data_IF_027191825468
#
_entry.id   IF_027191825468
#
_cell.length_a   1.000
_cell.length_b   1.000
_cell.length_c   1.000
_cell.angle_alpha   90.00
_cell.angle_beta   90.00
_cell.angle_gamma   90.00
#
_symmetry.space_group_name_H-M   'P 1'
#
loop_
_entity.id
_entity.type
_entity.pdbx_description
1 polymer ?
#
# COMPACT_ATOMS: atom_id res chain seq x y z
N UNK A 1 12.22 -4.04 43.82
CA UNK A 1 11.41 -3.64 42.92
C UNK A 1 12.34 -2.38 42.18
N UNK A 2 13.34 -1.79 42.49
CA UNK A 2 13.98 -0.26 42.74
C UNK A 2 14.82 -0.75 41.53
N UNK A 3 15.61 -1.94 41.07
CA UNK A 3 16.37 -1.95 40.33
C UNK A 3 15.64 -2.08 38.92
N UNK A 4 14.23 -2.23 39.19
CA UNK A 4 13.63 -2.58 37.93
C UNK A 4 12.90 -1.24 37.41
N UNK A 5 12.18 -0.79 38.61
CA UNK A 5 11.98 0.91 38.05
C UNK A 5 13.51 1.43 37.40
N UNK A 6 14.66 1.39 37.98
CA UNK A 6 15.90 1.98 37.16
C UNK A 6 16.10 1.59 36.27
N UNK A 7 16.32 0.32 35.97
CA UNK A 7 16.36 -0.05 34.76
C UNK A 7 15.58 0.48 33.42
N UNK A 8 13.76 0.58 34.03
CA UNK A 8 13.07 1.14 32.93
C UNK A 8 13.17 2.31 32.79
N UNK A 9 13.60 3.33 33.81
CA UNK A 9 13.87 4.63 33.68
C UNK A 9 14.88 4.81 32.86
N UNK A 10 16.05 4.35 32.83
CA UNK A 10 17.53 4.09 32.35
C UNK A 10 17.04 3.68 30.44
N UNK A 11 16.35 2.51 30.13
CA UNK A 11 16.44 2.32 29.36
C UNK A 11 15.84 3.05 28.15
N UNK A 12 14.59 3.53 29.07
CA UNK A 12 13.55 4.78 28.51
C UNK A 12 14.85 5.87 27.97
N UNK A 13 15.20 6.71 28.53
CA UNK A 13 16.20 7.70 28.59
C UNK A 13 16.99 7.24 27.41
N UNK A 14 17.35 6.44 27.43
CA UNK A 14 18.92 5.75 26.93
C UNK A 14 18.39 5.81 25.32
N UNK A 15 16.98 5.13 25.05
CA UNK A 15 16.50 4.77 24.02
C UNK A 15 16.39 6.35 23.29
N UNK A 16 15.20 7.06 24.17
CA UNK A 16 15.12 8.25 23.33
C UNK A 16 16.20 9.00 22.60
N UNK A 17 17.52 8.94 23.91
CA UNK A 17 18.87 9.41 23.58
C UNK A 17 19.33 9.10 22.31
N UNK A 18 19.57 7.86 22.11
CA UNK A 18 20.23 6.95 20.88
C UNK A 18 19.01 7.13 19.76
N UNK A 19 17.61 7.51 19.82
CA UNK A 19 16.67 7.22 18.72
C UNK A 19 15.33 8.21 19.61
N UNK A 20 15.73 9.47 19.15
CA UNK A 20 14.33 10.34 19.94
C UNK A 20 12.85 10.18 19.71
N UNK A 21 12.92 8.75 17.86
CA UNK A 21 11.59 8.52 17.80
C UNK A 21 11.02 7.18 18.51
N UNK A 22 11.82 6.51 19.41
CA UNK A 22 12.18 5.29 19.79
C UNK A 22 10.62 4.76 20.89
N UNK A 23 10.11 4.06 21.50
CA UNK A 23 8.93 3.92 21.96
C UNK A 23 9.55 2.11 23.00
N UNK A 24 9.47 2.29 24.04
CA UNK A 24 9.39 1.30 25.59
C UNK A 24 7.96 1.37 26.06
N UNK A 25 7.70 -0.03 25.74
CA UNK A 25 6.65 -0.35 26.28
C UNK A 25 6.53 -1.49 27.40
N UNK A 26 6.00 -1.22 28.08
CA UNK A 26 5.55 -1.95 29.51
C UNK A 26 4.31 -2.94 29.63
N UNK A 27 4.71 -4.46 29.62
CA UNK A 27 3.57 -5.41 29.68
C UNK A 27 2.90 -5.51 31.27
N UNK A 28 1.56 -5.57 31.43
CA UNK A 28 1.30 -5.46 32.43
C UNK A 28 1.06 -6.78 32.84
N UNK A 29 2.25 -7.13 34.04
CA UNK A 29 2.62 -8.41 33.99
C UNK A 29 3.12 -8.59 35.93
N UNK A 30 4.32 -8.04 35.85
CA UNK A 30 4.65 -7.60 37.31
C UNK A 30 3.76 -6.78 38.12
N UNK A 31 3.56 -6.46 39.21
CA UNK A 31 3.33 -5.42 40.03
C UNK A 31 4.47 -4.66 41.04
N UNK A 32 3.82 -3.43 41.68
CA UNK A 32 4.84 -2.64 41.99
C UNK A 32 5.40 -3.95 43.34
N UNK A 33 5.12 -4.77 43.70
CA UNK A 33 5.72 -5.70 44.75
C UNK A 33 6.17 -6.21 44.45
N UNK A 34 6.67 -6.71 42.48
CA UNK A 34 7.31 -7.62 42.04
C UNK A 34 6.76 -8.91 41.61
N UNK A 35 4.98 -9.44 42.59
CA UNK A 35 4.28 -9.96 42.16
C UNK A 35 3.60 -10.48 40.30
N UNK A 36 4.29 -11.64 39.36
CA UNK A 36 3.37 -11.93 38.48
C UNK A 36 2.07 -12.20 38.67
N UNK A 37 1.24 -10.78 38.63
CA UNK A 37 0.26 -10.57 38.41
C UNK A 37 -0.91 -9.94 37.95
N UNK A 38 -1.26 -9.80 36.28
CA UNK A 38 -1.86 -9.68 35.12
C UNK A 38 -2.98 -8.34 35.93
N UNK A 39 -3.33 -7.43 35.54
CA UNK A 39 -4.07 -6.11 36.42
C UNK A 39 -5.77 -6.04 35.39
N UNK A 40 -4.88 -6.56 34.01
CA UNK A 40 -6.11 -6.50 33.15
C UNK A 40 -6.72 -4.50 33.06
N UNK A 41 -5.74 -3.87 33.50
CA UNK A 41 -6.35 -2.58 33.53
C UNK A 41 -5.18 -1.83 34.36
N UNK A 42 -4.71 -0.33 33.67
CA UNK A 42 -4.25 0.59 34.08
C UNK A 42 -4.44 0.68 35.66
N UNK A 43 -3.58 0.27 36.74
CA UNK A 43 -3.70 0.98 38.03
C UNK A 43 -2.88 1.11 38.76
N UNK A 44 -2.60 1.62 40.44
CA UNK A 44 -2.12 1.38 41.26
C UNK A 44 -0.82 0.12 41.22
N UNK A 45 -1.13 -0.79 41.07
CA UNK A 45 -0.08 -1.81 40.85
C UNK A 45 0.73 -2.10 39.67
N UNK A 46 0.74 -1.26 38.77
CA UNK A 46 1.39 -1.16 37.32
C UNK A 46 1.45 0.36 36.83
N UNK A 47 1.10 1.68 37.72
CA UNK A 47 1.05 2.34 37.29
C UNK A 47 2.29 3.16 37.00
N UNK A 48 3.47 3.36 37.91
CA UNK A 48 4.88 3.84 38.30
C UNK A 48 5.54 2.58 37.25
N UNK A 49 5.03 1.53 36.40
CA UNK A 49 6.16 1.23 35.28
C UNK A 49 5.25 2.07 34.04
N UNK A 50 3.85 2.28 34.01
CA UNK A 50 3.43 3.14 32.88
C UNK A 50 4.00 4.69 32.93
N UNK A 51 4.50 5.52 34.42
CA UNK A 51 5.42 6.75 34.07
C UNK A 51 6.98 6.47 33.75
N UNK A 52 7.50 5.53 34.04
CA UNK A 52 8.48 5.56 33.56
C UNK A 52 8.48 4.94 31.82
N UNK A 53 8.07 4.84 31.04
CA UNK A 53 8.09 4.19 29.93
C UNK A 53 6.87 5.01 28.81
N UNK A 54 7.00 4.72 27.55
CA UNK A 54 6.22 5.78 26.52
C UNK A 54 4.88 4.86 26.78
N UNK A 55 4.52 3.70 27.31
CA UNK A 55 3.34 3.36 27.20
C UNK A 55 2.76 1.94 27.94
N UNK A 56 1.73 1.67 28.08
CA UNK A 56 1.07 -0.03 28.45
C UNK A 56 0.76 -1.26 27.90
N UNK A 57 0.82 -2.05 27.49
CA UNK A 57 0.06 -3.04 27.10
C UNK A 57 -0.61 -3.68 27.65
N UNK A 58 -1.77 -3.84 28.05
CA UNK A 58 -2.47 -4.41 29.11
C UNK A 58 -2.70 -6.16 29.05
N UNK A 59 -3.16 -6.96 30.03
CA UNK A 59 -3.33 -7.83 29.56
C UNK A 59 -4.91 -8.24 29.14
N UNK A 60 -5.31 -9.31 28.16
CA UNK A 60 -6.27 -9.48 27.25
C UNK A 60 -7.79 -9.98 28.35
N UNK A 61 -7.60 -10.47 29.75
CA UNK A 61 -8.26 -10.63 30.15
C UNK A 61 -9.14 -9.35 31.00
N UNK A 62 -9.58 -8.49 30.21
CA UNK A 62 -10.39 -7.46 31.02
C UNK A 62 -11.50 -7.46 30.67
N UNK A 63 -12.40 -6.56 31.79
CA UNK A 63 -13.73 -6.25 31.53
C UNK A 63 -14.33 -4.93 31.27
N UNK A 64 -15.37 -4.55 30.42
CA UNK A 64 -16.15 -3.63 30.05
C UNK A 64 -15.80 -2.34 31.42
N UNK A 65 -15.89 -2.46 32.83
CA UNK A 65 -15.84 -1.55 33.56
C UNK A 65 -14.27 -1.14 33.96
N UNK A 66 -13.62 -2.09 33.86
CA UNK A 66 -12.03 -1.82 33.90
C UNK A 66 -11.75 -1.03 32.69
N UNK A 67 -11.86 -0.86 31.10
CA UNK A 67 -11.64 -0.34 30.16
C UNK A 67 -11.69 1.14 30.95
N UNK A 68 -13.09 1.47 31.02
CA UNK A 68 -13.53 3.20 31.49
C UNK A 68 -12.61 3.06 33.02
N UNK A 69 -12.53 2.60 33.79
CA UNK A 69 -11.81 2.87 35.06
C UNK A 69 -10.22 3.07 34.43
N UNK A 70 -9.53 2.42 33.74
CA UNK A 70 -8.26 2.28 32.75
C UNK A 70 -8.04 3.83 32.57
N UNK A 71 -9.57 4.14 31.41
CA UNK A 71 -9.37 5.66 30.55
C UNK A 71 -9.46 6.57 31.59
N UNK A 72 -9.69 6.82 32.92
CA UNK A 72 -9.81 7.78 34.02
C UNK A 72 -8.79 7.88 34.38
N UNK A 73 -8.26 6.74 35.02
CA UNK A 73 -6.61 6.41 35.47
C UNK A 73 -5.44 7.15 34.67
N UNK A 74 -5.62 6.78 33.19
CA UNK A 74 -4.69 7.27 32.20
C UNK A 74 -4.62 8.68 32.03
N UNK A 75 -5.72 9.63 32.12
CA UNK A 75 -6.04 11.02 31.98
C UNK A 75 -5.97 11.40 30.44
N UNK A 76 -4.34 11.91 30.55
CA UNK A 76 -4.14 12.45 28.88
C UNK A 76 -3.33 11.07 28.15
N UNK A 77 -3.01 10.77 28.84
CA UNK A 77 -2.25 9.34 28.05
C UNK A 77 -3.26 8.18 27.87
N UNK A 78 -4.40 8.11 27.89
CA UNK A 78 -4.86 7.08 27.03
C UNK A 78 -4.66 6.62 25.80
N UNK A 79 -3.83 7.26 25.01
CA UNK A 79 -3.40 6.64 23.86
C UNK A 79 -2.38 5.71 23.94
N UNK A 80 -1.73 5.98 25.50
CA UNK A 80 -0.32 5.28 25.83
C UNK A 80 -0.79 3.78 26.43
N UNK A 81 -1.99 3.76 26.27
CA UNK A 81 -2.71 2.47 26.84
C UNK A 81 -3.27 1.62 25.64
N UNK A 82 -2.43 0.30 25.40
CA UNK A 82 -2.61 -0.71 24.93
C UNK A 82 -3.19 -1.82 25.06
N UNK A 83 -4.27 -1.44 24.90
CA UNK A 83 -5.60 -2.88 25.77
C UNK A 83 -5.30 -4.41 24.91
N UNK A 84 -4.81 -5.01 25.11
CA UNK A 84 -4.44 -6.44 24.69
C UNK A 84 -6.32 -6.99 24.15
N UNK A 85 -5.78 -7.55 23.04
CA UNK A 85 -6.58 -8.30 22.26
C UNK A 85 -6.46 -9.69 21.86
N UNK A 86 -6.35 -10.71 22.37
CA UNK A 86 -6.16 -12.13 22.66
C UNK A 86 -6.53 -12.72 20.77
N UNK A 87 -5.53 -12.82 20.14
CA UNK A 87 -6.85 -13.75 18.69
C UNK A 87 -6.84 -15.39 18.56
N UNK A 88 -6.05 -15.58 19.65
CA UNK A 88 -6.69 -16.85 20.12
C UNK A 88 -7.90 -17.41 20.90
N UNK A 89 -8.40 -15.97 21.27
CA UNK A 89 -9.29 -16.15 21.98
C UNK A 89 -9.49 -16.73 23.19
N UNK A 90 -8.16 -17.04 23.94
CA UNK A 90 -8.27 -17.56 25.65
C UNK A 90 -8.92 -16.85 26.46
N UNK A 91 -10.13 -16.89 26.64
CA UNK A 91 -11.08 -16.39 27.18
C UNK A 91 -10.93 -15.00 27.10
N UNK A 92 -10.13 -14.29 26.27
CA UNK A 92 -10.96 -12.92 25.76
C UNK A 92 -12.14 -12.46 25.63
N UNK A 93 -12.14 -10.64 25.81
CA UNK A 93 -13.60 -10.63 25.14
C UNK A 93 -13.73 -11.02 23.58
N UNK A 94 -14.93 -11.27 23.05
CA UNK A 94 -15.46 -11.64 21.80
C UNK A 94 -14.56 -12.95 21.26
N UNK A 95 -13.86 -13.59 22.57
CA UNK A 95 -13.65 -15.11 21.73
C UNK A 95 -12.54 -15.22 20.87
N UNK A 96 -11.67 -13.87 20.04
CA UNK A 96 -10.67 -13.76 19.17
C UNK A 96 -10.92 -14.11 17.94
N UNK A 97 -9.82 -14.65 17.42
CA UNK A 97 -10.54 -14.99 15.66
C UNK A 97 -11.19 -13.43 14.61
N UNK A 98 -11.92 -14.26 13.96
CA UNK A 98 -12.70 -13.22 13.27
C UNK A 98 -13.43 -12.21 14.14
N UNK A 99 -13.59 -12.54 15.04
CA UNK A 99 -14.37 -11.43 16.46
C UNK A 99 -13.55 -10.54 16.42
N UNK A 100 -12.41 -10.85 16.67
CA UNK A 100 -11.15 -9.74 17.36
C UNK A 100 -11.88 -8.21 17.00
N UNK A 101 -13.01 -7.55 16.09
CA UNK A 101 -13.22 -6.79 15.58
C UNK A 101 -14.33 -6.09 16.91
N UNK A 102 -14.74 -6.90 17.78
CA UNK A 102 -15.90 -7.04 18.80
C UNK A 102 -15.25 -6.18 20.01
N UNK A 103 -14.39 -7.12 20.21
CA UNK A 103 -13.09 -6.56 21.24
C UNK A 103 -12.74 -5.13 21.09
N UNK A 104 -12.08 -5.11 19.98
CA UNK A 104 -11.67 -3.60 19.12
C UNK A 104 -12.65 -2.54 19.15
N UNK A 105 -14.04 -2.35 19.04
CA UNK A 105 -14.88 -1.70 18.58
C UNK A 105 -14.99 -1.38 20.27
N UNK A 106 -15.14 -2.19 21.32
CA UNK A 106 -15.24 -1.94 22.56
C UNK A 106 -14.54 -0.88 23.13
N UNK A 107 -12.83 -1.35 22.95
CA UNK A 107 -11.56 -0.72 23.81
C UNK A 107 -11.91 0.71 23.02
N UNK A 108 -11.92 1.02 21.64
CA UNK A 108 -12.30 2.18 20.96
C UNK A 108 -13.31 3.38 21.72
N UNK A 109 -14.52 2.56 21.84
CA UNK A 109 -15.58 3.01 22.73
C UNK A 109 -15.39 3.54 24.16
N UNK A 110 -14.11 2.97 24.95
CA UNK A 110 -13.73 3.70 25.84
C UNK A 110 -12.34 4.64 25.61
N UNK A 111 -12.62 5.10 24.33
CA UNK A 111 -11.32 6.09 23.89
C UNK A 111 -10.18 5.58 24.29
N UNK A 112 -9.27 4.63 24.67
CA UNK A 112 -8.61 3.72 24.35
C UNK A 112 -7.47 3.39 23.52
N UNK A 113 -6.01 2.96 23.29
CA UNK A 113 -5.68 2.28 22.26
C UNK A 113 -5.86 0.65 22.55
N UNK A 114 -5.68 -0.14 21.05
CA UNK A 114 -5.39 -1.61 21.18
C UNK A 114 -4.36 -2.14 20.87
N UNK A 115 -4.19 -3.63 21.66
CA UNK A 115 -2.72 -4.26 20.91
C UNK A 115 -3.34 -5.85 20.64
N UNK A 116 -2.93 -5.77 19.27
CA UNK A 116 -3.36 -7.37 18.69
C UNK A 116 -2.94 -8.43 19.04
N UNK A 117 -2.84 -9.31 20.04
CA UNK A 117 -2.06 -10.36 20.49
C UNK A 117 -2.25 -11.14 19.31
N UNK A 118 -0.97 -11.89 18.95
CA UNK A 118 -1.36 -13.08 17.91
C UNK A 118 -1.65 -13.50 17.15
N UNK A 119 -1.70 -11.91 15.71
CA UNK A 119 -2.98 -12.33 14.67
C UNK A 119 -2.29 -13.25 13.83
N UNK A 120 -0.60 -13.94 13.99
CA UNK A 120 -0.36 -15.08 13.27
C UNK A 120 -1.47 -16.58 13.26
N UNK A 121 -2.62 -16.18 13.92
CA UNK A 121 -3.88 -16.94 14.79
C UNK A 121 -4.32 -17.45 12.92
N UNK A 122 -4.25 -16.16 12.11
CA UNK A 122 -4.85 -16.31 10.40
C UNK A 122 -4.31 -17.62 9.85
N UNK A 123 -2.96 -17.51 9.69
CA UNK A 123 -2.17 -18.34 9.70
C UNK A 123 -1.46 -19.89 9.78
N UNK A 124 -1.95 -19.80 10.98
CA UNK A 124 -1.93 -21.30 12.23
C UNK A 124 -2.88 -21.68 12.00
N UNK A 125 -4.43 -21.44 11.76
CA UNK A 125 -5.62 -22.03 12.23
C UNK A 125 -6.18 -21.28 10.89
N UNK A 126 -6.56 -21.09 9.85
CA UNK A 126 -7.16 -20.84 8.33
C UNK A 126 -6.36 -21.78 7.90
N UNK A 127 -7.23 -22.56 6.69
CA UNK A 127 -6.30 -22.74 5.58
C UNK A 127 -5.40 -22.04 4.62
N UNK A 128 -4.13 -22.76 4.58
CA UNK A 128 -3.14 -22.27 4.15
C UNK A 128 -3.12 -21.76 3.11
N UNK A 129 -4.03 -22.55 1.91
CA UNK A 129 -4.48 -22.50 0.53
C UNK A 129 -5.05 -21.44 0.29
N UNK A 130 -5.33 -20.66 1.25
CA UNK A 130 -6.64 -19.20 1.06
C UNK A 130 -6.08 -18.18 2.20
N UNK A 131 -4.66 -18.30 2.50
CA UNK A 131 -4.10 -17.53 3.63
C UNK A 131 -4.68 -15.51 3.19
N UNK A 132 -3.99 -15.51 2.00
CA UNK A 132 -3.94 -14.10 1.66
C UNK A 132 -5.51 -13.49 1.30
N UNK A 133 -6.39 -14.44 1.35
CA UNK A 133 -7.96 -14.63 1.43
C UNK A 133 -8.13 -13.83 2.99
N UNK A 134 -7.90 -14.86 3.96
CA UNK A 134 -8.23 -14.93 5.37
C UNK A 134 -7.34 -13.88 6.00
N UNK A 135 -6.28 -13.55 5.58
CA UNK A 135 -5.46 -12.27 6.34
C UNK A 135 -6.14 -10.98 5.68
N UNK A 136 -7.07 -10.33 4.45
CA UNK A 136 -7.36 -9.72 4.01
C UNK A 136 -8.35 -9.54 5.09
N UNK A 137 -9.25 -11.22 4.85
CA UNK A 137 -10.55 -10.60 5.80
C UNK A 137 -10.44 -10.20 7.00
N UNK A 138 -9.21 -11.00 7.76
CA UNK A 138 -9.17 -10.43 9.26
C UNK A 138 -9.23 -8.96 9.09
N UNK A 139 -7.82 -8.45 8.25
CA UNK A 139 -7.46 -6.54 8.72
C UNK A 139 -8.63 -5.91 8.33
N UNK A 140 -9.70 -6.69 7.37
CA UNK A 140 -10.90 -5.63 6.67
C UNK A 140 -12.15 -5.64 8.20
N UNK A 141 -11.78 -6.41 8.66
CA UNK A 141 -13.23 -6.70 10.08
C UNK A 141 -12.21 -5.29 10.71
N UNK A 142 -11.32 -5.15 11.14
CA UNK A 142 -10.57 -4.20 11.87
C UNK A 142 -10.61 -2.78 11.25
N UNK A 143 -10.57 -2.55 10.52
CA UNK A 143 -10.23 -1.41 9.63
C UNK A 143 -11.32 -0.23 9.64
N UNK A 144 -12.54 -0.21 10.39
CA UNK A 144 -13.60 0.77 10.88
C UNK A 144 -12.88 1.36 11.72
N UNK A 145 -11.78 0.70 12.46
CA UNK A 145 -11.55 1.24 13.83
C UNK A 145 -10.28 1.45 13.71
N UNK A 146 -9.19 1.34 12.78
CA UNK A 146 -7.96 1.38 12.20
C UNK A 146 -7.89 2.50 11.21
N UNK A 147 -7.48 3.89 11.70
CA UNK A 147 -7.45 4.67 10.89
C UNK A 147 -5.75 4.33 9.86
N UNK A 148 -5.97 4.18 8.39
CA UNK A 148 -4.93 3.52 7.36
C UNK A 148 -4.24 5.12 7.47
N UNK A 149 -2.58 4.75 7.44
CA UNK A 149 -1.86 5.87 7.20
C UNK A 149 -1.81 6.13 5.91
N UNK A 150 -1.05 6.87 5.48
CA UNK A 150 -0.93 7.97 4.05
C UNK A 150 0.09 7.46 3.72
N UNK A 151 1.14 7.32 3.07
CA UNK A 151 2.10 7.78 1.99
C UNK A 151 1.93 9.20 1.93
N UNK A 152 3.25 10.04 2.66
CA UNK A 152 3.67 11.07 2.52
C UNK A 152 4.67 11.74 1.65
N UNK A 153 5.78 10.44 1.47
CA UNK A 153 6.80 10.56 1.11
C UNK A 153 6.71 10.07 -0.46
N UNK A 154 7.43 10.85 -1.69
CA UNK A 154 8.06 10.34 -2.74
C UNK A 154 9.21 9.84 -2.74
N UNK A 155 9.71 9.13 -3.74
CA UNK A 155 8.74 8.24 -4.75
C UNK A 155 7.88 7.30 -3.84
N UNK A 156 6.45 7.86 -4.34
CA UNK A 156 5.69 6.49 -3.72
C UNK A 156 5.82 5.49 -5.14
N UNK A 157 6.04 3.85 -4.82
CA UNK A 157 6.27 2.75 -5.84
C UNK A 157 4.86 2.15 -5.16
N UNK A 158 4.21 0.95 -6.21
CA UNK A 158 3.80 0.18 -6.10
C UNK A 158 3.80 -1.18 -7.20
N UNK A 159 4.48 -2.26 -6.77
CA UNK A 159 4.41 -3.32 -8.35
C UNK A 159 3.15 -4.52 -7.41
N UNK A 160 1.84 -3.87 -6.63
CA UNK A 160 1.40 -4.99 -5.81
C UNK A 160 1.73 -6.14 -5.15
N UNK A 161 3.24 -6.30 -4.96
CA UNK A 161 3.85 -7.63 -4.12
C UNK A 161 3.76 -7.44 -3.22
N UNK A 162 3.75 -9.02 -3.11
CA UNK A 162 3.44 -8.86 -1.45
C UNK A 162 4.49 -9.60 -0.65
N UNK A 163 5.63 -9.56 -1.82
CA UNK A 163 6.75 -10.21 -1.20
C UNK A 163 7.43 -11.36 -1.20
N UNK A 164 6.09 -12.03 -2.02
CA UNK A 164 6.28 -13.73 -2.13
C UNK A 164 5.55 -13.83 -3.29
N UNK A 165 5.56 -15.42 -3.81
CA UNK A 165 5.07 -15.96 -5.05
C UNK A 165 5.40 -17.49 -5.41
N UNK A 166 4.97 -17.68 -6.57
CA UNK A 166 5.70 -19.04 -7.44
C UNK A 166 6.23 -18.68 -8.66
N UNK A 167 6.31 -17.74 -9.18
CA UNK A 167 7.02 -16.76 -10.35
C UNK A 167 7.64 -15.80 -9.60
N UNK A 168 8.67 -15.10 -10.32
CA UNK A 168 9.33 -13.73 -10.27
C UNK A 168 9.55 -13.05 -11.35
N UNK A 169 8.91 -11.94 -11.63
CA UNK A 169 9.15 -11.11 -12.64
C UNK A 169 9.97 -9.67 -12.66
N UNK A 170 10.52 -9.72 -13.70
CA UNK A 170 11.36 -8.29 -13.48
C UNK A 170 10.83 -8.09 -14.95
N UNK A 171 10.35 -6.43 -15.18
CA UNK A 171 9.99 -5.95 -16.54
C UNK A 171 8.78 -6.73 -17.45
N UNK A 172 8.18 -7.31 -16.12
CA UNK A 172 7.20 -7.97 -17.10
C UNK A 172 7.92 -9.49 -17.70
N UNK A 173 8.97 -9.46 -17.47
CA UNK A 173 9.40 -11.03 -18.00
C UNK A 173 9.64 -11.98 -16.90
N UNK A 174 9.86 -13.36 -17.12
CA UNK A 174 9.50 -14.26 -15.40
C UNK A 174 11.37 -14.59 -15.90
N UNK A 175 11.51 -14.34 -14.45
CA UNK A 175 12.94 -14.26 -14.12
C UNK A 175 13.26 -15.53 -13.25
N UNK A 176 12.02 -15.90 -12.67
CA UNK A 176 12.20 -17.02 -11.85
C UNK A 176 10.78 -18.08 -11.34
N UNK A 177 10.91 -19.34 -11.62
CA UNK A 177 9.76 -19.94 -11.33
C UNK A 177 9.94 -21.03 -10.24
N UNK A 178 9.43 -20.48 -9.21
CA UNK A 178 9.18 -21.56 -8.37
C UNK A 178 9.11 -21.11 -7.27
N UNK A 179 8.63 -21.46 -5.93
CA UNK A 179 8.46 -20.91 -4.30
C UNK A 179 9.19 -19.80 -3.82
N UNK A 180 9.07 -18.16 -3.84
CA UNK A 180 9.94 -17.76 -3.38
C UNK A 180 9.25 -16.96 -1.98
N UNK A 181 9.65 -16.08 -1.10
CA UNK A 181 9.31 -15.13 0.49
C UNK A 181 10.25 -14.77 0.56
N UNK A 182 10.44 -13.23 0.58
CA UNK A 182 11.34 -12.10 0.78
C UNK A 182 10.37 -11.09 1.27
N UNK A 183 10.58 -11.01 2.31
CA UNK A 183 9.36 -9.71 3.50
C UNK A 183 9.86 -7.91 2.72
N UNK A 184 11.31 -8.10 2.69
CA UNK A 184 11.95 -6.77 2.35
C UNK A 184 11.44 -6.42 0.48
N UNK A 185 11.01 -7.50 -0.18
CA UNK A 185 10.12 -7.19 -1.24
C UNK A 185 9.28 -7.16 -1.28
N UNK A 186 8.38 -6.91 -0.23
CA UNK A 186 7.01 -6.32 -0.13
C UNK A 186 6.93 -5.14 -0.46
N UNK A 187 5.71 -4.55 -1.26
CA UNK A 187 5.62 -3.26 -1.92
C UNK A 187 4.30 -2.20 -1.29
N UNK A 188 4.66 -1.13 -1.34
CA UNK A 188 3.06 -0.57 -0.82
C UNK A 188 1.81 -1.54 -1.68
N UNK A 189 0.76 -2.10 -0.66
CA UNK A 189 -0.14 -2.20 -1.41
C UNK A 189 -1.48 -1.63 -1.18
N UNK A 190 -2.82 -1.36 -1.62
CA UNK A 190 -3.64 -0.04 -1.81
C UNK A 190 -4.47 -0.17 -0.76
N UNK A 191 -4.39 1.23 -0.12
CA UNK A 191 -5.23 1.95 1.16
C UNK A 191 -6.52 1.84 1.06
N UNK A 192 -7.22 2.10 -0.16
CA UNK A 192 -8.72 1.41 0.03
C UNK A 192 -8.79 0.17 -0.31
N UNK A 193 -9.32 -0.93 0.94
CA UNK A 193 -9.75 -1.77 0.81
C UNK A 193 -11.31 -2.39 0.35
N UNK A 194 -12.16 -2.34 1.50
CA UNK A 194 -13.49 -2.38 1.06
C UNK A 194 -14.28 -1.53 0.24
N UNK A 195 -14.02 -0.20 0.17
CA UNK A 195 -14.06 0.82 -0.60
C UNK A 195 -13.45 0.83 -2.01
N UNK A 196 -12.88 -0.01 -2.69
CA UNK A 196 -11.92 0.21 -3.79
C UNK A 196 -13.54 0.65 -4.68
N UNK A 197 -13.96 -0.05 -5.35
CA UNK A 197 -14.79 0.05 -6.42
C UNK A 197 -15.66 0.74 -6.09
N UNK A 198 -16.00 1.78 -7.31
CA UNK A 198 -16.85 2.87 -7.51
C UNK A 198 -17.90 2.92 -8.86
N UNK A 199 -18.81 1.96 -8.58
CA UNK A 199 -19.45 1.80 -9.80
C UNK A 199 -20.82 3.01 -9.38
N UNK A 200 -20.99 3.93 -10.47
CA UNK A 200 -22.30 4.76 -10.77
C UNK A 200 -23.12 4.14 -11.94
N UNK A 201 -24.58 3.83 -11.79
CA UNK A 201 -25.63 3.12 -12.74
C UNK A 201 -25.47 4.08 -14.11
N UNK A 202 -25.20 5.16 -14.34
CA UNK A 202 -24.37 5.63 -15.14
C UNK A 202 -22.94 5.31 -15.89
N UNK A 203 -22.45 4.85 -15.64
CA UNK A 203 -20.92 4.57 -15.99
C UNK A 203 -21.16 3.08 -17.32
N UNK A 204 -20.41 3.52 -18.03
CA UNK A 204 -20.73 2.18 -19.17
C UNK A 204 -19.82 1.22 -18.60
N UNK A 205 -19.07 0.84 -17.85
CA UNK A 205 -18.68 -0.22 -17.43
C UNK A 205 -19.54 -0.78 -15.84
N UNK A 206 -19.17 -1.71 -15.76
CA UNK A 206 -19.42 -2.39 -13.94
C UNK A 206 -18.23 -3.08 -13.60
N UNK A 207 -17.31 -2.34 -12.61
CA UNK A 207 -16.34 -3.03 -11.94
C UNK A 207 -16.98 -4.17 -11.05
N UNK A 208 -16.39 -5.71 -11.27
CA UNK A 208 -16.93 -6.74 -10.50
C UNK A 208 -15.92 -6.93 -9.36
N UNK A 209 -14.85 -6.84 -9.70
CA UNK A 209 -13.62 -6.99 -8.85
C UNK A 209 -12.35 -6.24 -8.59
N UNK A 210 -11.49 -6.28 -7.37
CA UNK A 210 -10.19 -5.79 -7.83
C UNK A 210 -9.54 -7.21 -6.66
N UNK A 211 -8.55 -7.21 -7.33
CA UNK A 211 -7.63 -8.78 -6.46
C UNK A 211 -5.79 -8.66 -6.97
N UNK A 212 -5.18 -9.06 -5.66
CA UNK A 212 -4.15 -9.82 -6.44
C UNK A 212 -3.90 -10.57 -7.18
N UNK A 213 -3.19 -10.79 -7.84
CA UNK A 213 -2.99 -11.72 -8.77
C UNK A 213 -1.54 -12.39 -9.34
N UNK A 214 -1.02 -13.61 -8.91
CA UNK A 214 -0.01 -13.97 -8.38
C UNK A 214 0.07 -14.91 -10.05
N UNK A 215 -0.25 -14.88 -11.15
CA UNK A 215 -0.41 -15.67 -12.08
C UNK A 215 0.58 -14.78 -13.12
N UNK A 216 0.99 -13.54 -13.30
CA UNK A 216 0.93 -12.72 -14.07
C UNK A 216 1.64 -11.14 -13.11
N UNK A 217 2.83 -10.54 -13.50
CA UNK A 217 3.67 -9.26 -12.56
C UNK A 217 4.63 -8.86 -14.00
N UNK A 218 4.34 -7.30 -13.35
CA UNK A 218 5.17 -6.57 -14.19
C UNK A 218 6.63 -6.46 -13.32
N UNK A 219 6.32 -6.29 -11.83
CA UNK A 219 8.02 -6.50 -10.79
C UNK A 219 7.61 -7.58 -9.47
N UNK A 220 8.41 -8.30 -9.78
CA UNK A 220 7.85 -9.32 -8.28
C UNK A 220 6.93 -10.11 -8.21
N UNK A 221 6.15 -10.55 -7.64
CA UNK A 221 5.52 -12.19 -7.43
C UNK A 221 3.55 -12.03 -7.88
N UNK A 222 2.94 -10.70 -7.91
CA UNK A 222 2.22 -10.32 -8.12
C UNK A 222 1.47 -9.06 -9.26
N UNK A 223 0.73 -8.70 -9.48
CA UNK A 223 -0.14 -7.69 -9.77
C UNK A 223 -1.54 -7.58 -9.22
N UNK A 224 -2.09 -6.03 -9.83
CA UNK A 224 -3.19 -5.65 -9.56
C UNK A 224 -4.41 -6.05 -10.64
N UNK A 225 -5.49 -7.29 -10.00
CA UNK A 225 -6.32 -7.85 -11.26
C UNK A 225 -7.86 -7.28 -10.91
N UNK A 226 -8.24 -6.19 -12.11
CA UNK A 226 -9.12 -5.83 -12.41
C UNK A 226 -10.21 -6.21 -13.33
N UNK A 227 -11.46 -7.04 -12.59
CA UNK A 227 -12.05 -7.51 -13.74
C UNK A 227 -13.77 -6.80 -13.60
N UNK A 228 -14.44 -7.11 -14.51
CA UNK A 228 -15.53 -5.98 -15.18
C UNK A 228 -16.36 -6.18 -16.08
N UNK A 229 -17.63 -5.44 -16.32
CA UNK A 229 -18.42 -5.80 -18.07
C UNK A 229 -18.73 -4.83 -18.31
N UNK A 230 -18.56 -4.58 -19.42
CA UNK A 230 -19.33 -3.37 -20.68
C UNK A 230 -20.68 -3.67 -20.01
N UNK A 231 -21.34 -2.30 -19.82
CA UNK A 231 -22.96 -2.09 -19.88
C UNK A 231 -23.44 -1.93 -21.52
N UNK A 232 -24.47 -2.43 -21.71
CA UNK A 232 -24.85 -2.25 -23.03
C UNK A 232 -26.06 -0.88 -23.56
N UNK A 233 -25.40 -0.07 -22.08
CA UNK A 233 -25.82 1.68 -21.87
C UNK A 233 -25.10 2.68 -22.93
N UNK A 234 -25.48 3.78 -23.91
CA UNK A 234 -24.64 4.35 -24.43
C UNK A 234 -24.15 5.36 -23.56
N UNK A 235 -23.48 4.71 -22.52
CA UNK A 235 -22.93 6.32 -21.77
C UNK A 235 -21.40 5.46 -21.86
N UNK A 236 -20.33 6.57 -22.49
CA UNK A 236 -19.26 6.71 -22.62
C UNK A 236 -18.27 7.22 -20.69
N UNK A 237 -19.21 7.40 -19.77
CA UNK A 237 -18.78 7.61 -18.42
C UNK A 237 -17.48 6.76 -17.88
N UNK A 238 -16.60 7.15 -17.55
CA UNK A 238 -15.65 5.85 -16.66
C UNK A 238 -16.27 5.56 -15.46
N UNK A 239 -16.19 4.48 -14.85
CA UNK A 239 -16.07 3.64 -13.72
C UNK A 239 -14.34 4.09 -12.73
N UNK A 240 -14.63 4.72 -11.51
CA UNK A 240 -13.54 4.72 -10.88
C UNK A 240 -13.02 3.42 -10.18
N UNK A 241 -12.13 3.59 -9.93
CA UNK A 241 -11.45 2.60 -8.39
C UNK A 241 -10.02 3.59 -8.06
N UNK A 242 -10.19 3.60 -6.33
CA UNK A 242 -9.43 4.10 -5.94
C UNK A 242 -8.66 3.17 -5.49
N UNK A 243 -7.24 3.48 -5.13
CA UNK A 243 -6.02 2.68 -5.22
C UNK A 243 -5.48 3.11 -3.77
N UNK A 244 -4.57 4.20 -3.38
CA UNK A 244 -3.60 4.90 -2.72
C UNK A 244 -4.49 5.87 -2.26
N UNK A 245 -4.60 6.37 -0.95
CA UNK A 245 -4.88 7.57 0.07
C UNK A 245 -3.84 8.12 0.24
N UNK A 246 -3.50 9.66 -0.35
CA UNK A 246 -1.94 10.53 -0.63
C UNK A 246 -2.39 11.47 0.22
N UNK A 247 -1.63 12.14 0.29
CA UNK A 247 -1.26 13.84 0.73
C UNK A 247 -0.15 14.42 0.14
N UNK A 248 0.09 14.86 -1.21
CA UNK A 248 1.20 15.15 -2.04
C UNK A 248 1.36 16.46 -2.52
N UNK A 249 1.88 17.28 -2.31
CA UNK A 249 1.79 18.75 -2.44
C UNK A 249 2.85 18.90 -3.32
N UNK A 250 4.19 17.99 -3.36
CA UNK A 250 5.22 18.54 -4.12
C UNK A 250 4.97 18.30 -5.59
N UNK A 251 5.82 19.25 -6.72
CA UNK A 251 5.46 18.97 -7.88
C UNK A 251 6.73 19.64 -8.69
N UNK A 252 7.10 19.17 -10.32
CA UNK A 252 6.29 18.48 -11.11
C UNK A 252 6.44 16.96 -10.63
N UNK A 253 5.41 16.46 -11.18
CA UNK A 253 5.57 14.85 -10.66
C UNK A 253 5.75 14.22 -12.07
N UNK A 254 6.76 13.57 -12.02
CA UNK A 254 6.72 12.13 -12.75
C UNK A 254 5.78 11.14 -12.44
N UNK A 255 5.30 10.76 -13.20
CA UNK A 255 4.03 9.44 -13.17
C UNK A 255 4.65 8.30 -13.94
N UNK A 256 3.95 7.15 -13.90
CA UNK A 256 4.28 5.80 -14.70
C UNK A 256 3.46 4.96 -14.53
N UNK A 257 2.66 3.82 -15.17
CA UNK A 257 2.18 2.84 -14.92
C UNK A 257 2.29 1.85 -15.92
N UNK A 258 1.94 0.79 -15.27
CA UNK A 258 2.29 -0.38 -16.79
C UNK A 258 0.72 -1.50 -16.28
N UNK A 259 0.16 -1.63 -17.85
CA UNK A 259 -0.99 -2.54 -17.62
C UNK A 259 -0.70 -3.33 -18.78
N UNK A 260 -1.47 -4.42 -18.10
CA UNK A 260 -1.42 -5.98 -19.04
C UNK A 260 -3.06 -5.65 -19.47
N UNK A 261 -3.60 -6.28 -20.54
CA UNK A 261 -4.64 -6.47 -21.01
C UNK A 261 -4.83 -7.88 -21.77
N UNK A 262 -5.76 -8.88 -21.17
CA UNK A 262 -6.32 -9.66 -22.02
C UNK A 262 -6.32 -9.34 -23.47
N UNK A 263 -6.02 -10.31 -24.34
CA UNK A 263 -6.22 -10.91 -25.78
C UNK A 263 -7.48 -10.06 -26.53
N UNK A 264 -8.59 -10.13 -25.73
CA UNK A 264 -9.78 -8.52 -25.96
C UNK A 264 -9.45 -7.12 -26.00
N UNK A 265 -7.83 -7.08 -25.76
CA UNK A 265 -7.51 -5.77 -25.88
C UNK A 265 -8.41 -4.09 -26.27
N UNK A 266 -9.39 -4.53 -26.91
CA UNK A 266 -10.22 -2.95 -27.40
C UNK A 266 -11.43 -2.83 -27.07
N UNK A 267 -12.03 -3.43 -26.08
CA UNK A 267 -13.04 -3.33 -25.48
C UNK A 267 -13.17 -2.06 -24.40
N UNK A 268 -12.37 -1.53 -23.49
CA UNK A 268 -11.83 -0.83 -22.61
C UNK A 268 -10.78 -0.05 -22.96
N UNK A 269 -11.12 1.11 -22.01
CA UNK A 269 -9.88 2.27 -22.17
C UNK A 269 -9.65 2.39 -20.75
N UNK A 270 -8.78 2.70 -20.50
CA UNK A 270 -8.54 2.87 -18.78
C UNK A 270 -7.12 3.95 -18.84
N UNK A 271 -7.57 4.72 -17.90
CA UNK A 271 -6.67 6.11 -16.84
C UNK A 271 -6.56 5.71 -16.11
N UNK A 272 -5.27 6.75 -15.40
CA UNK A 272 -4.89 6.44 -14.08
C UNK A 272 -5.29 7.83 -13.66
N UNK A 273 -6.30 7.66 -12.54
CA UNK A 273 -6.81 8.68 -11.97
C UNK A 273 -6.05 9.31 -11.26
N UNK A 274 -5.60 10.37 -10.92
CA UNK A 274 -5.12 11.85 -10.11
C UNK A 274 -6.42 12.40 -9.27
N UNK A 275 -6.79 12.18 -8.13
CA UNK A 275 -7.47 13.05 -7.43
C UNK A 275 -6.68 14.23 -6.70
N UNK A 276 -7.15 15.33 -7.03
CA UNK A 276 -6.21 16.58 -6.57
C UNK A 276 -7.72 17.28 -5.09
N UNK A 277 -7.50 18.14 -4.43
CA UNK A 277 -8.54 18.87 -3.68
C UNK A 277 -9.42 19.76 -4.82
N UNK A 278 -9.23 20.25 -5.83
CA UNK A 278 -9.50 21.00 -6.30
C UNK A 278 -9.89 20.62 -8.07
N UNK A 279 -9.44 19.58 -8.57
CA UNK A 279 -9.64 18.83 -9.49
C UNK A 279 -9.05 17.38 -9.75
N UNK A 280 -9.21 16.77 -10.71
CA UNK A 280 -9.25 15.28 -11.57
C UNK A 280 -8.22 15.53 -12.56
N UNK A 281 -7.28 14.69 -12.60
CA UNK A 281 -6.49 14.77 -14.13
C UNK A 281 -7.00 12.81 -14.25
N UNK A 282 -7.01 12.79 -15.26
CA UNK A 282 -7.15 11.64 -16.01
C UNK A 282 -5.61 11.26 -16.99
N UNK A 283 -4.67 10.39 -16.55
CA UNK A 283 -3.61 10.28 -17.64
C UNK A 283 -3.93 9.11 -18.67
N UNK A 284 -3.89 9.38 -19.63
CA UNK A 284 -4.35 8.70 -20.98
C UNK A 284 -2.81 8.10 -21.44
N UNK A 285 -3.13 7.08 -21.64
CA UNK A 285 -1.92 6.09 -22.59
C UNK A 285 -2.07 5.79 -23.91
N UNK A 286 -3.07 6.39 -24.28
CA UNK A 286 -3.25 5.73 -25.74
C UNK A 286 -2.91 6.92 -26.68
N UNK A 287 -3.16 8.49 -26.22
CA UNK A 287 -3.21 9.79 -26.48
C UNK A 287 -1.81 10.61 -26.54
N UNK A 288 -0.50 10.99 -27.08
CA UNK A 288 0.51 11.62 -26.44
C UNK A 288 0.58 13.05 -26.88
N UNK A 289 0.67 13.84 -25.81
CA UNK A 289 0.26 15.51 -26.05
C UNK A 289 1.13 16.16 -25.08
N UNK A 290 1.97 16.93 -25.76
CA UNK A 290 3.14 17.99 -25.41
C UNK A 290 2.48 19.22 -24.63
N UNK A 291 2.66 19.51 -23.69
CA UNK A 291 2.11 20.82 -22.52
C UNK A 291 2.91 21.99 -23.23
N UNK A 292 2.64 23.23 -22.75
CA UNK A 292 3.75 24.08 -22.92
C UNK A 292 5.37 24.07 -21.74
N UNK A 293 6.35 24.54 -22.07
CA UNK A 293 7.55 24.34 -21.34
C UNK A 293 8.11 22.39 -21.40
N UNK A 294 9.00 22.67 -20.84
CA UNK A 294 10.08 21.42 -20.55
C UNK A 294 10.52 21.24 -19.04
N UNK A 295 10.69 20.20 -18.19
CA UNK A 295 11.43 19.99 -17.08
C UNK A 295 12.43 19.39 -17.23
N UNK A 296 14.05 19.83 -17.67
CA UNK A 296 15.03 19.10 -17.23
C UNK A 296 15.42 18.48 -18.90
N UNK A 297 14.86 19.37 -20.02
CA UNK A 297 14.78 18.49 -21.27
C UNK A 297 13.69 17.89 -21.56
N UNK A 298 12.66 17.51 -21.07
CA UNK A 298 11.83 16.52 -20.73
C UNK A 298 10.49 17.55 -21.37
N UNK A 299 10.08 17.18 -22.34
CA UNK A 299 8.20 17.81 -22.38
C UNK A 299 7.26 17.56 -20.87
N UNK A 300 6.50 18.32 -20.66
CA UNK A 300 5.43 17.82 -19.92
C UNK A 300 4.46 17.27 -20.43
N UNK A 301 3.42 16.86 -19.61
CA UNK A 301 2.37 16.17 -20.68
C UNK A 301 1.54 17.35 -20.40
N UNK A 302 0.42 17.07 -22.12
CA UNK A 302 -0.09 17.95 -22.26
C UNK A 302 -1.38 17.83 -22.04
N UNK A 303 -2.95 18.58 -21.91
CA UNK A 303 -4.31 18.34 -22.10
C UNK A 303 -4.13 18.29 -23.52
N UNK A 304 -5.98 16.97 -23.54
CA UNK A 304 -6.64 16.97 -24.14
C UNK A 304 -7.81 16.87 -24.26
N UNK A 305 -8.68 16.92 -25.66
CA UNK A 305 -10.15 17.38 -25.26
C UNK A 305 -10.56 16.04 -24.28
N UNK A 306 -11.52 16.92 -23.64
CA UNK A 306 -12.73 15.73 -23.02
C UNK A 306 -13.24 15.25 -23.92
N UNK A 307 -13.68 13.43 -23.83
CA UNK A 307 -14.65 13.15 -24.47
C UNK A 307 -16.34 13.48 -24.31
N UNK A 308 -16.83 13.30 -25.31
CA UNK A 308 -17.97 14.03 -25.17
C UNK A 308 -19.30 13.58 -23.72
N UNK A 309 -19.93 14.65 -23.78
CA UNK A 309 -20.77 14.07 -22.26
C UNK A 309 -19.94 13.53 -21.10
N UNK A 310 -18.73 14.19 -20.87
CA UNK A 310 -17.80 13.74 -19.84
C UNK A 310 -17.86 15.52 -19.17
N UNK A 311 -18.13 15.07 -17.80
CA UNK A 311 -18.42 16.48 -16.93
C UNK A 311 -16.78 17.54 -17.23
N UNK A 312 -16.84 18.85 -17.74
CA UNK A 312 -15.68 19.85 -18.16
C UNK A 312 -15.48 20.58 -16.65
N UNK A 313 -16.41 20.27 -15.38
CA UNK A 313 -15.72 21.31 -14.51
C UNK A 313 -14.88 20.02 -13.37
N UNK A 314 -14.06 20.43 -13.09
CA UNK A 314 -12.76 20.21 -12.11
C UNK A 314 -12.24 18.82 -13.27
N UNK A 315 -12.40 18.36 -14.47
CA UNK A 315 -11.64 17.28 -15.17
C UNK A 315 -10.59 17.37 -15.50
N UNK A 316 -9.29 17.04 -15.89
CA UNK A 316 -8.67 17.43 -17.13
C UNK A 316 -8.21 16.11 -17.47
N UNK A 317 -7.90 16.02 -19.02
CA UNK A 317 -7.32 14.97 -19.32
C UNK A 317 -5.94 15.21 -20.29
N UNK A 318 -4.90 14.31 -19.31
CA UNK A 318 -3.60 14.26 -19.65
C UNK A 318 -2.74 13.44 -20.87
N UNK A 319 -2.18 13.59 -22.19
CA UNK A 319 -1.30 12.99 -22.70
C UNK A 319 -0.43 12.61 -22.12
N UNK A 320 -0.10 10.83 -22.60
CA UNK A 320 1.04 10.41 -22.32
C UNK A 320 2.61 11.23 -23.11
N UNK A 321 3.72 10.82 -22.10
CA UNK A 321 4.94 11.45 -23.31
C UNK A 321 5.13 11.01 -24.53
N UNK A 322 5.34 11.68 -25.22
CA UNK A 322 5.83 11.26 -27.12
C UNK A 322 6.99 10.91 -26.89
N UNK A 323 7.32 9.55 -27.84
CA UNK A 323 8.64 9.20 -28.42
C UNK A 323 9.32 10.30 -29.13
N UNK A 324 10.66 10.67 -29.12
CA UNK A 324 11.67 10.01 -28.06
C UNK A 324 11.97 9.78 -26.31
N UNK A 325 10.99 10.74 -26.04
CA UNK A 325 11.35 11.08 -24.27
C UNK A 325 10.66 10.20 -23.56
N UNK A 326 9.71 9.48 -24.26
CA UNK A 326 9.22 8.32 -23.26
C UNK A 326 10.13 6.90 -23.41
N UNK A 327 10.92 7.03 -24.33
CA UNK A 327 11.98 5.98 -24.77
C UNK A 327 12.92 6.16 -23.95
N UNK A 328 13.44 7.13 -23.57
CA UNK A 328 14.50 7.62 -22.67
C UNK A 328 14.13 7.47 -21.36
N UNK A 329 13.10 8.29 -20.85
CA UNK A 329 12.58 7.55 -19.57
C UNK A 329 12.63 6.22 -19.12
N UNK A 330 12.05 5.49 -20.56
CA UNK A 330 12.25 4.09 -19.78
C UNK A 330 13.18 3.22 -19.57
N UNK A 331 14.20 3.56 -20.72
CA UNK A 331 15.46 3.08 -20.30
C UNK A 331 16.19 3.40 -19.27
N UNK A 332 15.95 4.66 -18.86
CA UNK A 332 16.29 5.25 -17.83
C UNK A 332 15.93 4.54 -16.62
N UNK A 333 14.64 3.98 -16.64
CA UNK A 333 14.15 3.57 -15.41
C UNK A 333 14.27 1.60 -15.39
N UNK A 334 14.70 0.74 -16.22
CA UNK A 334 14.28 -0.29 -16.56
C UNK A 334 15.62 -1.12 -17.22
N UNK A 335 16.64 0.27 -17.68
CA UNK A 335 17.65 -0.52 -18.24
C UNK A 335 17.23 -0.85 -19.87
N UNK A 336 16.19 -1.20 -19.78
CA UNK A 336 15.94 -2.00 -21.43
C UNK A 336 15.80 -0.15 -22.80
N UNK A 337 15.65 -0.85 -23.44
CA UNK A 337 15.96 0.41 -24.70
C UNK A 337 14.05 0.39 -25.16
N UNK A 338 13.46 -0.74 -24.72
CA UNK A 338 11.81 -0.58 -25.31
C UNK A 338 10.92 -1.22 -24.14
N UNK A 339 9.85 -0.65 -24.35
CA UNK A 339 8.83 -1.84 -22.94
C UNK A 339 8.69 -3.42 -23.38
N UNK A 340 8.36 -3.96 -22.86
CA UNK A 340 7.59 -5.21 -22.80
C UNK A 340 6.76 -5.29 -23.56
N UNK A 341 6.97 -6.09 -24.77
CA UNK A 341 5.73 -6.14 -25.51
C UNK A 341 4.34 -6.47 -24.82
N UNK A 342 3.83 -7.37 -24.14
CA UNK A 342 2.95 -7.49 -23.52
C UNK A 342 2.57 -6.71 -22.67
N UNK A 343 3.31 -5.65 -21.73
CA UNK A 343 2.87 -4.76 -20.67
C UNK A 343 3.07 -3.70 -21.22
N UNK A 344 2.29 -2.61 -21.46
CA UNK A 344 2.15 -0.98 -21.92
C UNK A 344 2.47 -0.33 -20.90
N UNK A 345 3.49 0.18 -20.77
CA UNK A 345 3.85 1.11 -20.10
C UNK A 345 3.77 2.32 -20.30
N UNK A 346 3.32 3.71 -19.76
CA UNK A 346 3.44 5.02 -20.26
C UNK A 346 3.67 6.34 -19.11
N UNK A 347 4.12 7.19 -19.78
CA UNK A 347 4.96 8.09 -18.86
C UNK A 347 4.60 9.71 -18.62
N UNK A 348 4.09 9.86 -17.71
CA UNK A 348 3.86 11.45 -17.76
C UNK A 348 4.23 12.67 -17.11
N UNK A 349 4.52 13.67 -17.06
CA UNK A 349 5.67 14.64 -16.96
C UNK A 349 4.00 15.76 -16.01
N UNK A 350 3.33 15.77 -15.00
CA UNK A 350 2.60 16.76 -14.49
C UNK A 350 3.44 17.85 -13.89
N UNK A 351 2.78 18.87 -14.81
CA UNK A 351 3.38 20.43 -13.88
C UNK A 351 2.34 20.92 -13.24
N UNK A 352 2.80 21.65 -12.29
CA UNK A 352 1.99 22.74 -10.96
C UNK A 352 0.71 23.13 -11.68
N UNK A 353 0.56 23.65 -12.95
CA UNK A 353 -0.44 24.20 -13.35
C UNK A 353 -1.77 23.22 -13.78
N UNK A 354 -1.47 22.13 -13.56
CA UNK A 354 -2.31 20.88 -13.83
C UNK A 354 -2.99 20.53 -12.31
N UNK A 355 -2.04 20.87 -11.23
CA UNK A 355 -2.65 20.20 -10.09
C UNK A 355 -3.34 21.06 -8.88
N UNK A 356 -4.48 21.37 -8.69
CA UNK A 356 -5.42 22.11 -7.88
C UNK A 356 -5.26 21.62 -6.70
N UNK A 357 -4.14 22.21 -6.14
CA UNK A 357 -3.87 21.63 -4.20
C UNK A 357 -3.28 20.36 -4.43
N UNK A 358 -3.41 19.21 -3.06
CA UNK A 358 -2.64 18.17 -2.77
C UNK A 358 -3.76 17.30 -3.56
N UNK A 359 -2.74 16.06 -4.02
CA UNK A 359 -2.92 15.08 -4.65
C UNK A 359 -3.39 14.05 -3.43
N UNK A 360 -4.70 13.81 -3.22
CA UNK A 360 -5.02 12.66 -2.16
C UNK A 360 -5.54 11.59 -2.61
N UNK A 361 -5.93 11.20 -3.38
CA UNK A 361 -5.91 10.11 -4.38
C UNK A 361 -5.61 9.82 -5.60
N UNK A 362 -5.37 8.13 -5.45
CA UNK A 362 -4.53 7.59 -6.61
C UNK A 362 -5.51 6.81 -7.52
N UNK A 363 -5.65 6.55 -8.22
CA UNK A 363 -6.97 5.24 -8.53
C UNK A 363 -6.42 5.32 -10.12
N UNK A 364 -7.67 4.40 -10.62
CA UNK A 364 -8.15 4.33 -12.30
C UNK A 364 -9.28 4.62 -12.67
N UNK A 365 -9.86 4.95 -13.80
CA UNK A 365 -10.23 4.97 -14.10
C UNK A 365 -10.77 4.14 -15.58
N UNK A 366 -11.86 3.57 -15.45
CA UNK A 366 -12.23 2.26 -16.48
C UNK A 366 -13.36 2.78 -17.39
N UNK A 367 -13.43 2.66 -18.75
CA UNK A 367 -14.54 3.15 -19.49
C UNK A 367 -15.00 2.03 -20.63
N UNK A 368 -15.79 2.16 -21.55
CA UNK A 368 -15.82 1.71 -22.73
C UNK A 368 -14.85 2.11 -23.82
N UNK A 369 -14.33 1.62 -24.70
CA UNK A 369 -13.40 2.02 -25.83
C UNK A 369 -13.67 3.29 -26.35
N UNK A 370 -12.57 4.52 -26.41
CA UNK A 370 -12.66 5.11 -27.27
C UNK A 370 -12.40 5.49 -28.47
N UNK A 371 -12.00 3.95 -28.76
CA UNK A 371 -11.81 3.95 -30.20
C UNK A 371 -12.23 2.59 -31.15
N UNK A 372 -13.44 2.33 -30.00
CA UNK A 372 -13.96 0.87 -30.86
C UNK A 372 -15.50 1.81 -29.93
N UNK A 373 -16.50 1.31 -31.07
CA UNK A 373 -18.02 1.37 -30.89
C UNK A 373 -18.09 -0.55 -30.33
N UNK A 374 -18.48 -0.70 -29.07
CA UNK A 374 -18.81 -1.73 -28.19
C UNK A 374 -20.14 -1.84 -28.57
N UNK A 375 -20.62 -3.01 -29.07
CA UNK A 375 -22.27 -2.89 -29.16
C UNK A 375 -23.00 -4.09 -28.63
N UNK A 376 -22.22 -4.94 -27.25
CA UNK A 376 -22.43 -5.81 -26.78
C UNK A 376 -21.56 -5.85 -25.94
N UNK A 377 -22.66 -6.40 -24.70
CA UNK A 377 -21.77 -6.94 -22.77
C UNK A 377 -20.82 -8.09 -22.74
N UNK A 378 -19.56 -7.13 -22.89
CA UNK A 378 -18.60 -8.60 -22.72
C UNK A 378 -17.74 -8.12 -21.42
N UNK A 379 -17.35 -9.57 -20.46
CA UNK A 379 -16.35 -9.30 -19.27
C UNK A 379 -14.72 -8.56 -20.16
N UNK A 380 -14.50 -7.90 -19.40
CA UNK A 380 -13.04 -7.29 -19.58
C UNK A 380 -11.60 -7.87 -18.26
N UNK A 381 -11.28 -8.53 -18.38
CA UNK A 381 -9.98 -8.17 -17.35
C UNK A 381 -8.60 -7.31 -17.76
N UNK A 382 -8.04 -5.92 -17.07
CA UNK A 382 -6.77 -5.72 -17.07
C UNK A 382 -5.95 -5.96 -15.65
N UNK A 383 -4.76 -6.22 -16.23
CA UNK A 383 -3.67 -6.15 -14.79
C UNK A 383 -2.66 -5.14 -14.37
N UNK A 384 -2.76 -3.99 -13.27
CA UNK A 384 -2.19 -2.99 -13.27
C UNK A 384 -0.56 -3.48 -12.51
N UNK A 385 0.59 -3.45 -13.15
CA UNK A 385 1.37 -4.34 -13.04
C UNK A 385 2.71 -3.95 -11.99
N UNK A 386 2.28 -1.91 -11.95
CA UNK A 386 3.60 -0.75 -11.45
C UNK A 386 3.17 0.24 -11.81
N UNK A 387 2.72 0.97 -10.09
CA UNK A 387 2.47 2.57 -10.31
C UNK A 387 3.78 3.46 -9.60
N UNK A 388 3.83 4.18 -10.00
CA UNK A 388 5.40 5.25 -10.00
C UNK A 388 4.87 6.74 -9.90
N UNK A 389 4.94 7.55 -8.41
CA UNK A 389 4.72 8.77 -9.01
C UNK A 389 6.22 9.16 -7.94
N UNK A 390 6.48 10.02 -8.73
CA UNK A 390 7.83 10.60 -7.90
C UNK A 390 8.37 12.23 -8.15
N UNK A 391 8.91 13.01 -7.74
CA UNK A 391 9.62 14.59 -7.95
C UNK A 391 10.37 14.19 -8.83
N UNK A 392 10.35 14.79 -10.17
CA UNK A 392 11.01 14.80 -11.23
C UNK A 392 12.70 15.60 -10.30
N UNK A 393 12.52 16.56 -9.85
CA UNK A 393 13.64 17.11 -9.30
C UNK A 393 14.66 16.02 -8.33
N UNK A 394 13.64 14.87 -7.99
CA UNK A 394 14.74 13.98 -7.16
C UNK A 394 16.26 13.65 -7.65
N UNK A 395 17.00 13.90 -7.08
CA UNK A 395 18.46 12.98 -7.04
C UNK A 395 17.89 11.62 -7.32
N UNK A 396 17.15 10.72 -6.51
CA UNK A 396 16.47 9.73 -6.71
C UNK A 396 16.38 9.28 -7.84
N UNK A 397 15.68 9.95 -8.57
CA UNK A 397 15.83 9.54 -10.22
C UNK A 397 17.20 8.97 -10.52
N UNK A 398 18.63 9.03 -9.93
CA UNK A 398 19.44 8.15 -10.37
C UNK A 398 19.09 7.45 -9.30
N UNK A 399 19.65 5.76 -9.99
CA UNK A 399 20.01 4.39 -9.46
C UNK A 399 20.14 4.44 -8.12
N UNK A 400 19.45 3.88 -7.60
CA UNK A 400 18.86 3.09 -6.19
C UNK A 400 18.21 2.04 -6.65
N UNK A 401 17.41 1.61 -7.44
CA UNK A 401 17.33 0.40 -7.72
C UNK A 401 18.03 -0.40 -8.23
N UNK A 402 18.86 0.12 -9.23
CA UNK A 402 19.94 -0.09 -10.02
C UNK A 402 21.33 -1.15 -9.61
N UNK A 403 21.44 -0.63 -8.11
CA UNK A 403 22.39 -1.38 -7.05
C UNK A 403 22.10 -3.25 -6.66
N UNK A 404 21.16 -3.53 -7.00
CA UNK A 404 20.69 -4.91 -6.90
C UNK A 404 21.19 -5.63 -8.75
N UNK A 405 21.33 -4.60 -9.43
CA UNK A 405 21.33 -5.53 -10.93
C UNK A 405 23.03 -5.08 -11.40
N UNK A 406 23.66 -4.29 -10.91
CA UNK A 406 25.41 -4.51 -11.43
C UNK A 406 26.05 -5.39 -11.07
N UNK A 407 25.77 -6.53 -9.96
CA UNK A 407 26.35 -7.61 -9.48
C UNK A 407 26.23 -8.86 -11.04
N UNK A 408 25.98 -8.60 -12.06
CA UNK A 408 25.60 -9.47 -13.24
C UNK A 408 26.49 -9.99 -14.14
N UNK A 409 27.93 -9.46 -13.82
CA UNK A 409 28.75 -9.40 -14.67
C UNK A 409 30.67 -9.77 -14.19
N UNK A 410 30.46 -10.67 -12.77
CA UNK A 410 31.54 -11.34 -12.23
C UNK A 410 31.69 -12.75 -11.78
N UNK A 411 30.42 -12.99 -11.82
CA UNK A 411 30.05 -14.54 -11.40
C UNK A 411 30.47 -15.38 -12.46
N UNK A 412 31.19 -15.21 -13.71
CA UNK A 412 31.47 -16.78 -14.13
C UNK A 412 32.46 -17.60 -14.00
N UNK A 413 33.30 -16.84 -12.97
CA UNK A 413 34.84 -17.63 -12.71
C UNK A 413 35.12 -17.86 -11.07
N UNK A 414 34.20 -17.71 -10.00
CA UNK A 414 34.09 -17.55 -8.53
C UNK A 414 33.96 -18.63 -8.49
N UNK A 415 33.62 -19.75 -8.43
CA UNK A 415 33.00 -21.25 -7.98
C UNK A 415 34.38 -21.95 -7.54
N UNK A 416 35.35 -21.67 -7.76
CA UNK A 416 36.48 -22.57 -7.13
C UNK A 416 37.59 -21.58 -6.39
N UNK A 417 37.80 -21.97 -4.96
CA UNK A 417 38.81 -21.70 -4.23
C UNK A 417 38.64 -20.79 -3.01
N UNK A 418 37.78 -21.44 -1.86
CA UNK A 418 37.71 -21.32 -0.44
C UNK A 418 37.71 -19.75 0.11
N UNK A 419 37.65 -19.43 1.60
CA UNK A 419 36.47 -18.54 1.77
C UNK A 419 37.79 -17.96 2.83
N UNK A 420 37.05 -17.00 3.05
CA UNK A 420 36.94 -15.51 4.42
C UNK A 420 36.60 -14.73 3.96
N UNK A 421 35.60 -14.29 4.75
CA UNK A 421 35.35 -12.55 4.86
C UNK A 421 34.53 -12.52 3.71
N UNK A 422 33.07 -12.62 3.84
CA UNK A 422 32.09 -11.42 3.56
C UNK A 422 30.96 -12.39 4.36
N UNK A 423 29.72 -11.13 4.79
CA UNK A 423 28.78 -11.82 5.70
C UNK A 423 27.98 -12.80 4.96
N UNK A 424 27.67 -13.70 5.42
CA UNK A 424 26.91 -15.00 4.45
C UNK A 424 25.37 -14.59 4.90
N UNK A 425 24.25 -14.04 3.72
CA UNK A 425 22.95 -14.53 3.94
C UNK A 425 23.00 -15.90 4.24
N UNK A 426 22.09 -16.59 4.76
CA UNK A 426 21.94 -17.95 5.57
C UNK A 426 20.50 -18.02 5.03
N UNK A 427 20.43 -18.98 3.91
CA UNK A 427 19.17 -19.31 3.43
C UNK A 427 19.08 -21.03 4.93
N UNK A 428 17.77 -20.75 5.63
CA UNK A 428 17.39 -22.15 6.51
C UNK A 428 15.76 -21.52 6.46
#
# INVERSE_FOLDING_TARGET
>A
MDNLFTFLSLLTTGMHNALPWSKVIWYDSVTVDGNLKWQNALNKMNQPFFELCDGIFLNYLWKVPLLYATATFAGHRRGDVYVGIDVFGRKCYGDGGYNTNKALAVIKQASLSAAVFAPGWVYETQPKTQFFHNQDKFWLLLEPYCPVGEPHALPMVSSFSRGCGEMMFVDGVLVHLGHWSNLSAQDLQPSFFSTMLRNDVKCGVHLESCSVDNSVAYYGGSSLRISGKLMTLKSNLPASLRLFRTEIDSTPLLVSYSVLKDDYHSSVSHFLQLQCTGNVLLLDPYDHCTGEGEVYGLPVSGELPLPDGWPTLSLCRLGAIPSPHSNLLHKTFTGNEHPSEKWNTEYFIISKAYLKGALTTIGLAVMPSLKYNVHQSHDFKLNLGELKVSLLSCKCCHISYIKMKDNKQTNEKALSANPRRTAHVRYR
#
